data_IF_898849661133
#
_entry.id   IF_898849661133
#
_cell.length_a   1.000
_cell.length_b   1.000
_cell.length_c   1.000
_cell.angle_alpha   90.00
_cell.angle_beta   90.00
_cell.angle_gamma   90.00
#
_symmetry.space_group_name_H-M   'P 1'
#
loop_
_entity.id
_entity.type
_entity.pdbx_description
1 polymer ?
#
# COMPACT_ATOMS: atom_id res chain seq x y z
N UNK A 1 -18.20 5.75 -14.14
CA UNK A 1 -17.16 5.87 -14.46
C UNK A 1 -15.84 5.61 -13.64
N UNK A 2 -14.78 5.07 -13.63
CA UNK A 2 -13.73 4.78 -13.28
C UNK A 2 -13.24 5.49 -11.39
N UNK A 3 -13.39 6.85 -11.82
CA UNK A 3 -13.85 7.58 -10.55
C UNK A 3 -15.33 7.35 -9.70
N UNK A 4 -16.07 7.42 -10.03
CA UNK A 4 -17.17 6.86 -9.18
C UNK A 4 -16.85 5.48 -8.55
N UNK A 5 -16.14 4.28 -9.28
CA UNK A 5 -16.07 3.30 -8.69
C UNK A 5 -14.94 2.86 -7.83
N UNK A 6 -14.00 4.04 -7.87
CA UNK A 6 -12.96 4.11 -6.83
C UNK A 6 -13.58 4.61 -5.64
N UNK A 7 -14.39 5.89 -5.61
CA UNK A 7 -14.87 6.21 -4.52
C UNK A 7 -16.29 5.64 -3.53
N UNK A 8 -16.83 5.00 -4.29
CA UNK A 8 -17.21 3.41 -3.87
C UNK A 8 -17.03 2.74 -3.20
N UNK A 9 -16.05 2.30 -3.63
CA UNK A 9 -14.80 1.47 -3.20
C UNK A 9 -14.44 1.45 -1.79
N UNK A 10 -14.41 3.04 -1.50
CA UNK A 10 -13.72 3.30 -0.49
C UNK A 10 -14.73 3.54 0.64
N UNK A 11 -15.74 4.11 -0.11
CA UNK A 11 -16.97 4.48 1.02
C UNK A 11 -17.39 2.83 1.29
N UNK A 12 -17.70 1.62 1.01
CA UNK A 12 -18.22 0.38 1.24
C UNK A 12 -16.90 0.09 2.17
N UNK A 13 -15.42 0.02 2.38
CA UNK A 13 -14.16 -0.39 3.01
C UNK A 13 -14.67 0.66 4.38
N UNK A 14 -14.69 1.75 4.38
CA UNK A 14 -15.03 2.35 5.59
C UNK A 14 -16.35 2.21 6.14
N UNK A 15 -17.43 1.67 5.37
CA UNK A 15 -18.60 1.54 6.16
C UNK A 15 -18.38 0.01 6.58
N UNK A 16 -17.65 -0.80 5.97
CA UNK A 16 -17.37 -2.01 6.84
C UNK A 16 -16.21 -1.88 7.69
N UNK A 17 -15.50 -1.11 7.59
CA UNK A 17 -14.77 -0.90 8.90
C UNK A 17 -15.56 -0.63 9.98
N UNK A 18 -17.17 0.05 10.29
CA UNK A 18 -17.68 0.60 10.90
C UNK A 18 -18.18 -0.60 11.62
N UNK A 19 -18.40 -1.86 10.74
CA UNK A 19 -18.91 -3.26 11.79
C UNK A 19 -18.25 -3.71 12.27
N UNK A 20 -16.79 -3.85 12.35
CA UNK A 20 -15.81 -3.91 12.74
C UNK A 20 -15.09 -2.98 13.97
N UNK A 21 -15.83 -2.65 14.62
CA UNK A 21 -14.90 -1.95 15.87
C UNK A 21 -13.34 -3.08 16.23
N UNK A 22 -12.57 -2.54 15.92
CA UNK A 22 -10.96 -3.28 16.57
C UNK A 22 -11.34 -2.62 17.79
N UNK A 23 -10.75 -3.80 18.58
CA UNK A 23 -10.24 -4.06 19.86
C UNK A 23 -9.31 -2.51 19.79
N UNK A 24 -9.72 -1.61 19.71
CA UNK A 24 -9.24 0.11 19.85
C UNK A 24 -8.92 0.01 21.04
N UNK A 25 -7.50 0.00 20.75
CA UNK A 25 -6.68 0.69 22.21
C UNK A 25 -7.15 2.19 21.99
N UNK A 26 -7.72 2.15 23.83
CA UNK A 26 -8.03 3.80 24.04
C UNK A 26 -7.45 4.71 23.41
N UNK A 27 -8.06 5.79 23.17
CA UNK A 27 -7.61 6.60 21.89
C UNK A 27 -6.48 7.71 23.15
N UNK A 28 -5.33 7.68 22.60
CA UNK A 28 -4.24 8.01 23.12
C UNK A 28 -4.84 9.53 23.65
N UNK A 29 -4.08 10.06 24.70
CA UNK A 29 -4.24 11.45 25.39
C UNK A 29 -4.20 13.09 24.34
N UNK A 30 -3.19 12.44 23.44
CA UNK A 30 -3.26 13.64 22.14
C UNK A 30 -4.19 13.06 21.52
N UNK A 31 -4.85 11.69 20.80
CA UNK A 31 -6.23 11.88 19.89
C UNK A 31 -7.26 12.71 20.54
N UNK A 32 -7.33 12.41 22.17
CA UNK A 32 -8.63 13.11 22.61
C UNK A 32 -8.48 14.47 22.76
N UNK A 33 -7.49 14.87 22.83
CA UNK A 33 -7.14 16.25 22.97
C UNK A 33 -7.28 17.24 21.59
N UNK A 34 -7.02 16.48 20.19
CA UNK A 34 -7.31 16.20 18.68
C UNK A 34 -8.84 16.50 18.18
N UNK A 35 -9.31 15.24 18.89
CA UNK A 35 -10.97 15.67 18.54
C UNK A 35 -11.48 16.24 19.02
N UNK A 36 -11.49 16.99 20.60
CA UNK A 36 -12.01 18.08 21.54
C UNK A 36 -11.79 19.27 20.43
N UNK A 37 -10.19 19.54 19.95
CA UNK A 37 -10.11 21.04 18.98
C UNK A 37 -10.73 21.30 17.99
N UNK A 38 -10.60 20.22 17.38
CA UNK A 38 -10.66 19.82 15.85
C UNK A 38 -12.20 19.06 14.93
N UNK A 39 -12.85 18.25 15.98
CA UNK A 39 -14.01 17.46 15.70
C UNK A 39 -13.76 16.24 15.06
N UNK A 40 -13.92 15.22 15.81
CA UNK A 40 -13.96 13.67 14.90
C UNK A 40 -13.83 13.86 13.61
N UNK A 41 -14.96 14.32 12.97
CA UNK A 41 -15.45 14.08 11.48
C UNK A 41 -13.83 14.77 10.53
N UNK A 42 -13.63 15.90 10.73
CA UNK A 42 -12.37 16.44 10.57
C UNK A 42 -11.30 15.28 10.53
N UNK A 43 -10.91 14.96 11.64
CA UNK A 43 -9.56 14.12 12.01
C UNK A 43 -9.92 12.76 11.20
N UNK A 44 -11.26 12.33 10.96
CA UNK A 44 -11.08 10.89 10.15
C UNK A 44 -10.39 11.66 8.42
N UNK A 45 -11.25 12.21 7.93
CA UNK A 45 -11.13 12.97 6.83
C UNK A 45 -9.85 13.33 6.20
N UNK A 46 -8.91 14.07 7.57
CA UNK A 46 -7.28 14.14 7.42
C UNK A 46 -6.57 13.15 7.46
N UNK A 47 -7.26 11.57 8.11
CA UNK A 47 -6.54 10.48 8.31
C UNK A 47 -6.58 9.83 7.14
N UNK A 48 -7.79 9.59 6.64
CA UNK A 48 -8.11 9.21 5.55
C UNK A 48 -7.15 9.74 4.13
N UNK A 49 -7.03 11.15 4.30
CA UNK A 49 -6.41 12.29 2.94
C UNK A 49 -4.99 11.78 3.25
N UNK A 50 -4.48 11.82 4.42
CA UNK A 50 -2.78 11.18 4.62
C UNK A 50 -2.53 10.02 4.19
N UNK A 51 -3.43 8.82 4.65
CA UNK A 51 -3.32 7.65 4.25
C UNK A 51 -3.10 7.43 3.03
N UNK A 52 -3.86 8.38 2.10
CA UNK A 52 -4.10 7.89 0.40
C UNK A 52 -2.92 8.64 -0.22
N UNK A 53 -1.96 9.69 0.35
CA UNK A 53 -0.93 10.33 0.50
C UNK A 53 0.33 9.85 0.30
N UNK A 54 0.12 9.46 1.58
CA UNK A 54 1.33 8.22 1.87
C UNK A 54 1.25 7.25 1.02
N UNK A 55 -0.17 6.61 0.93
CA UNK A 55 0.13 4.99 0.28
C UNK A 55 0.63 5.64 -1.30
N UNK A 56 0.35 6.92 -2.02
CA UNK A 56 0.68 6.99 -3.40
C UNK A 56 2.26 6.97 -3.34
N UNK A 57 2.47 7.62 -2.20
CA UNK A 57 4.26 8.41 -2.58
C UNK A 57 4.98 7.09 -1.65
N UNK A 58 4.30 6.13 -1.08
CA UNK A 58 5.25 5.07 -0.94
C UNK A 58 5.62 4.70 -1.99
N UNK A 59 4.49 4.32 -2.83
CA UNK A 59 4.00 3.19 -3.74
C UNK A 59 4.93 3.66 -4.95
N UNK A 60 5.00 5.57 -5.30
CA UNK A 60 5.68 5.92 -6.05
C UNK A 60 7.88 5.92 -5.78
N UNK A 61 7.63 5.93 -4.24
CA UNK A 61 8.89 5.73 -3.80
C UNK A 61 9.86 4.80 -4.32
N UNK A 62 8.62 3.01 -3.91
CA UNK A 62 9.34 2.01 -3.56
C UNK A 62 9.71 1.68 -4.82
N UNK A 63 8.58 1.81 -5.85
CA UNK A 63 8.75 0.86 -7.39
C UNK A 63 8.96 1.56 -8.19
N UNK A 64 9.20 2.93 -8.08
CA UNK A 64 9.54 3.39 -8.81
C UNK A 64 11.21 4.38 -9.12
N UNK A 65 10.73 5.09 -8.09
CA UNK A 65 12.28 6.41 -7.69
C UNK A 65 13.46 5.16 -7.21
N UNK A 66 12.95 4.11 -5.96
CA UNK A 66 14.05 3.10 -5.46
C UNK A 66 14.50 2.49 -6.55
N UNK A 67 14.26 1.96 -7.82
CA UNK A 67 14.92 0.91 -8.42
C UNK A 67 15.81 2.01 -9.62
N UNK A 68 15.04 3.23 -9.98
CA UNK A 68 16.44 4.25 -10.74
C UNK A 68 16.61 4.57 -9.92
N UNK A 69 16.92 4.79 -8.80
CA UNK A 69 18.10 5.37 -7.55
C UNK A 69 19.26 4.40 -7.52
N UNK A 70 18.67 3.19 -7.66
CA UNK A 70 19.85 1.99 -7.25
C UNK A 70 20.56 1.64 -8.47
N UNK A 71 19.65 1.60 -9.82
CA UNK A 71 20.39 1.83 -11.33
C UNK A 71 21.57 2.95 -11.35
N UNK A 72 20.90 3.84 -10.88
CA UNK A 72 21.93 5.11 -10.99
C UNK A 72 23.08 5.22 -10.49
N UNK A 73 23.46 4.14 -9.11
CA UNK A 73 24.32 4.68 -8.46
C UNK A 73 25.77 3.73 -8.85
N UNK A 74 25.27 3.07 -9.90
CA UNK A 74 26.48 1.87 -10.60
C UNK A 74 26.84 2.56 -11.61
N UNK A 75 28.50 2.60 -11.65
CA UNK A 75 29.34 3.19 -12.61
C UNK A 75 29.28 2.88 -13.95
N UNK A 76 29.20 3.37 -14.61
CA UNK A 76 29.18 2.53 -16.06
C UNK A 76 28.47 2.60 -17.26
N UNK A 77 27.16 2.75 -16.16
CA UNK A 77 25.64 1.82 -17.09
C UNK A 77 24.82 3.11 -17.80
N UNK A 78 25.47 4.82 -17.32
CA UNK A 78 24.90 5.58 -18.05
C UNK A 78 25.08 5.70 -19.02
N UNK A 79 26.27 5.02 -19.82
CA UNK A 79 26.57 4.75 -21.34
C UNK A 79 26.13 3.67 -22.38
N UNK A 80 25.39 3.07 -21.27
CA UNK A 80 24.73 2.04 -22.27
C UNK A 80 23.28 1.62 -21.63
N UNK A 81 22.59 2.08 -22.50
CA UNK A 81 21.22 2.16 -22.56
C UNK A 81 20.33 0.76 -22.26
N UNK A 82 20.64 -0.01 -23.19
CA UNK A 82 19.78 -1.30 -23.09
C UNK A 82 20.54 -2.04 -21.42
N UNK A 83 21.95 -2.20 -21.35
CA UNK A 83 22.13 -2.86 -19.82
C UNK A 83 21.29 -2.09 -18.65
N UNK A 84 21.38 -0.90 -18.56
CA UNK A 84 20.51 -0.17 -17.48
C UNK A 84 19.38 -0.53 -17.91
N UNK A 85 18.49 -0.28 -18.69
CA UNK A 85 17.15 -0.83 -18.31
C UNK A 85 17.21 -2.38 -18.37
N UNK A 86 17.91 -3.45 -18.87
CA UNK A 86 17.78 -4.46 -18.14
C UNK A 86 18.18 -4.42 -16.45
N UNK A 87 19.29 -4.29 -15.90
CA UNK A 87 19.30 -3.48 -14.17
C UNK A 87 18.28 -3.06 -13.63
N UNK A 88 17.81 -1.73 -14.05
CA UNK A 88 16.38 -1.73 -13.54
C UNK A 88 15.21 -2.58 -13.45
N UNK A 89 15.36 -3.23 -14.45
CA UNK A 89 13.67 -4.24 -14.70
C UNK A 89 14.18 -5.05 -13.53
N UNK A 90 15.85 -5.50 -13.43
CA UNK A 90 15.90 -6.54 -12.16
C UNK A 90 15.51 -5.99 -10.95
N UNK A 91 16.13 -4.56 -10.81
CA UNK A 91 15.58 -3.89 -9.45
C UNK A 91 14.10 -4.37 -9.02
N UNK A 92 13.59 -3.47 -10.31
CA UNK A 92 12.05 -3.52 -10.22
C UNK A 92 11.55 -5.05 -9.46
N UNK A 93 11.91 -6.33 -10.45
CA UNK A 93 11.04 -7.26 -9.71
C UNK A 93 11.85 -8.07 -8.39
N UNK A 94 13.16 -7.07 -8.34
CA UNK A 94 13.75 -8.07 -7.05
C UNK A 94 12.72 -7.35 -5.53
N UNK A 95 12.33 -6.07 -5.88
CA UNK A 95 11.91 -4.98 -4.51
C UNK A 95 10.37 -5.59 -4.50
N UNK A 96 10.02 -5.70 -5.95
CA UNK A 96 8.23 -6.54 -6.05
C UNK A 96 8.06 -7.94 -5.33
N UNK A 97 8.81 -8.70 -5.51
CA UNK A 97 9.12 -9.33 -4.58
C UNK A 97 9.67 -9.81 -3.02
N UNK A 98 10.74 -8.82 -2.89
CA UNK A 98 11.10 -8.19 -1.22
C UNK A 98 9.53 -7.87 -0.80
N UNK A 99 8.55 -6.91 -1.62
CA UNK A 99 7.55 -6.26 -0.89
C UNK A 99 6.37 -7.33 -0.53
N UNK A 100 6.44 -8.33 -1.55
CA UNK A 100 5.33 -9.45 -1.81
C UNK A 100 5.19 -10.51 -0.27
N UNK A 101 6.81 -10.94 -0.05
CA UNK A 101 7.28 -11.31 1.11
C UNK A 101 6.99 -10.67 2.33
N UNK A 102 7.18 -9.53 2.41
CA UNK A 102 7.41 -8.90 3.65
C UNK A 102 6.07 -8.74 4.19
N UNK A 103 5.03 -8.04 3.10
CA UNK A 103 3.53 -8.35 3.46
C UNK A 103 2.53 -9.55 3.50
N UNK A 104 3.42 -10.54 2.68
CA UNK A 104 2.44 -11.82 3.47
C UNK A 104 3.09 -12.62 4.50
N UNK A 105 3.65 -11.98 5.25
CA UNK A 105 4.24 -12.33 6.95
C UNK A 105 2.74 -11.34 8.01
N UNK A 106 2.27 -10.23 7.21
CA UNK A 106 1.08 -10.41 8.34
C UNK A 106 -0.06 -11.49 8.16
N UNK A 107 -0.96 -11.34 9.25
CA UNK A 107 -1.97 -12.11 9.89
C UNK A 107 -2.88 -12.22 8.27
N UNK A 108 -3.47 -11.00 8.36
CA UNK A 108 -4.51 -10.51 7.56
C UNK A 108 -4.06 -10.85 5.56
N UNK A 109 -2.92 -10.40 5.24
CA UNK A 109 -2.51 -10.71 4.13
C UNK A 109 -2.05 -12.16 3.47
N UNK A 110 -1.87 -12.79 4.56
CA UNK A 110 -1.55 -14.50 4.44
C UNK A 110 -3.08 -14.95 4.43
N UNK A 111 -3.75 -14.63 4.84
CA UNK A 111 -5.45 -15.29 4.80
C UNK A 111 -5.61 -14.95 3.74
N UNK A 112 -5.65 -14.02 2.92
CA UNK A 112 -6.05 -13.24 1.33
C UNK A 112 -5.32 -14.12 0.69
N UNK A 113 -4.20 -14.21 0.57
CA UNK A 113 -3.17 -15.11 -0.44
C UNK A 113 -3.64 -16.85 0.21
N UNK A 114 -4.05 -17.00 0.96
CA UNK A 114 -4.53 -18.21 1.15
C UNK A 114 -6.01 -18.88 0.64
N UNK A 115 -7.00 -17.68 0.52
CA UNK A 115 -7.80 -17.62 -0.16
C UNK A 115 -7.86 -17.16 -1.56
N UNK A 116 -7.21 -16.79 -1.49
CA UNK A 116 -6.57 -16.92 -3.38
C UNK A 116 -6.42 -17.75 -4.08
N UNK A 117 -5.06 -18.46 -2.99
CA UNK A 117 -4.66 -19.92 -3.74
C UNK A 117 -5.66 -20.70 -3.83
N UNK A 118 -6.67 -21.03 -2.80
CA UNK A 118 -7.78 -22.02 -2.70
C UNK A 118 -8.38 -21.89 -3.69
N UNK A 119 -8.90 -20.55 -3.89
CA UNK A 119 -9.99 -20.08 -5.52
C UNK A 119 -9.13 -20.86 -6.71
N UNK A 120 -7.97 -20.51 -7.18
CA UNK A 120 -7.41 -21.08 -8.31
C UNK A 120 -6.83 -22.65 -7.67
N UNK A 121 -7.31 -23.49 -6.79
CA UNK A 121 -7.40 -24.76 -6.96
C UNK A 121 -8.55 -25.16 -6.78
N UNK A 122 -9.96 -24.98 -6.26
CA UNK A 122 -10.90 -24.92 -6.30
C UNK A 122 -12.12 -24.84 -7.53
N UNK A 123 -11.32 -23.40 -8.50
CA UNK A 123 -12.03 -23.84 -9.76
C UNK A 123 -10.79 -24.27 -10.49
N UNK A 124 -10.73 -25.07 -10.37
CA UNK A 124 -10.11 -26.18 -11.59
C UNK A 124 -11.26 -26.55 -12.40
N UNK A 125 -11.71 -26.51 -13.47
CA UNK A 125 -12.90 -26.49 -14.33
C UNK A 125 -12.01 -26.67 -16.18
#
# INVERSE_FOLDING_TARGET
NFGSSMVSGVKALMYSADFFPEEASEPSKFEKWLEQKIGSEKIEKVVVYLSVVLGIALSVGLFILLPTLLAGFIPGLKERAVLRSLVEGLFRILIFLAYMIFISKTPDMKRVFSYHGAEHKTIRC
#
